data_IF_128539626120
#
_entry.id   IF_128539626120
#
_cell.length_a   1.000
_cell.length_b   1.000
_cell.length_c   1.000
_cell.angle_alpha   90.00
_cell.angle_beta   90.00
_cell.angle_gamma   90.00
#
_symmetry.space_group_name_H-M   'P 1'
#
loop_
_entity.id
_entity.type
_entity.pdbx_description
1 polymer ?
#
# COMPACT_ATOMS: atom_id res chain seq x y z
N UNK A 1 -11.02 -3.39 -2.02
CA UNK A 1 -10.61 -5.21 -2.07
C UNK A 1 -10.06 -5.57 -2.80
N UNK A 2 -9.96 -5.39 -4.03
CA UNK A 2 -8.76 -5.62 -4.96
C UNK A 2 -6.94 -5.33 -4.93
N UNK A 3 -7.07 -4.47 -3.90
CA UNK A 3 -5.82 -4.07 -4.00
C UNK A 3 -4.69 -5.36 -2.79
N UNK A 4 -5.89 -5.12 -1.68
CA UNK A 4 -5.59 -6.30 -0.51
C UNK A 4 -5.19 -7.49 -0.95
N UNK A 5 -6.46 -7.77 -1.76
CA UNK A 5 -5.91 -9.50 -2.40
C UNK A 5 -5.01 -9.57 -3.24
N UNK A 6 -4.38 -8.43 -3.87
CA UNK A 6 -2.91 -8.52 -4.54
C UNK A 6 -1.94 -8.64 -3.85
N UNK A 7 -1.54 -7.77 -2.78
CA UNK A 7 -0.51 -7.79 -1.75
C UNK A 7 -0.98 -9.42 -1.01
N UNK A 8 -1.68 -9.47 -0.93
CA UNK A 8 -2.10 -11.05 -0.53
C UNK A 8 -1.29 -12.63 -1.26
N UNK A 9 -1.86 -12.29 -2.51
CA UNK A 9 -1.51 -13.51 -3.14
C UNK A 9 0.18 -12.81 -3.22
N UNK A 10 0.64 -11.48 -3.28
CA UNK A 10 2.34 -11.33 -3.08
C UNK A 10 3.19 -12.12 -1.94
N UNK A 11 2.36 -11.90 -0.70
CA UNK A 11 2.54 -12.88 0.59
C UNK A 11 2.52 -13.98 0.63
N UNK A 12 1.59 -14.92 0.20
CA UNK A 12 1.11 -16.00 0.00
C UNK A 12 2.89 -17.04 0.09
N UNK A 13 2.70 -17.80 0.60
CA UNK A 13 4.36 -18.16 1.29
C UNK A 13 5.45 -17.77 1.33
N UNK A 14 5.35 -16.18 1.49
CA UNK A 14 6.41 -14.93 1.62
C UNK A 14 7.35 -15.26 3.39
N UNK A 15 6.34 -16.91 4.28
CA UNK A 15 6.56 -16.27 5.59
C UNK A 15 5.73 -15.19 6.34
N UNK A 16 5.32 -14.71 5.72
CA UNK A 16 4.38 -13.16 6.28
C UNK A 16 3.31 -13.67 7.56
N UNK A 17 2.50 -14.68 7.03
CA UNK A 17 1.69 -15.19 8.07
C UNK A 17 2.31 -15.85 8.76
N UNK A 18 3.34 -16.94 8.85
CA UNK A 18 4.21 -17.18 9.82
C UNK A 18 4.94 -16.47 10.97
N UNK A 19 5.54 -15.44 10.28
CA UNK A 19 5.90 -14.53 11.31
C UNK A 19 4.24 -13.80 12.16
N UNK A 20 3.14 -13.60 11.85
CA UNK A 20 2.33 -12.90 12.52
C UNK A 20 1.62 -13.98 13.55
N UNK A 21 1.96 -15.82 13.37
CA UNK A 21 1.46 -16.43 14.15
C UNK A 21 2.78 -16.51 15.32
N UNK A 22 4.09 -16.69 14.75
CA UNK A 22 4.84 -16.90 15.38
C UNK A 22 4.70 -15.46 16.80
N UNK A 23 4.63 -14.30 16.18
CA UNK A 23 4.54 -12.77 17.18
C UNK A 23 3.06 -13.38 18.13
N UNK A 24 2.13 -14.25 17.78
CA UNK A 24 1.35 -14.35 18.83
C UNK A 24 0.19 -13.40 18.20
N UNK A 25 0.13 -12.63 16.89
CA UNK A 25 -1.36 -12.07 16.71
C UNK A 25 -2.27 -12.28 16.07
N UNK A 26 -1.94 -14.03 15.44
CA UNK A 26 -2.99 -14.16 15.08
C UNK A 26 -3.06 -16.16 15.12
N UNK A 27 -3.91 -16.61 14.78
CA UNK A 27 -3.92 -18.30 14.59
C UNK A 27 -3.68 -18.31 13.52
N UNK A 28 -3.01 -19.89 13.07
CA UNK A 28 -3.07 -20.03 11.68
C UNK A 28 -4.17 -19.98 10.60
N UNK A 29 -4.76 -20.61 10.83
CA UNK A 29 -6.19 -20.18 10.21
C UNK A 29 -6.65 -19.05 9.93
N UNK A 30 -6.75 -18.22 11.42
CA UNK A 30 -7.21 -16.31 11.15
C UNK A 30 -5.69 -15.79 10.16
N UNK A 31 -4.52 -15.85 10.31
CA UNK A 31 -3.23 -15.28 9.33
C UNK A 31 -3.41 -15.55 8.27
N UNK A 32 -4.12 -16.86 7.98
CA UNK A 32 -4.32 -17.28 6.42
C UNK A 32 -5.75 -16.67 6.01
N UNK A 33 -6.41 -16.65 6.48
CA UNK A 33 -7.78 -15.59 6.46
C UNK A 33 -7.41 -14.26 5.79
N UNK A 34 -6.59 -13.50 5.95
CA UNK A 34 -5.72 -11.96 5.50
C UNK A 34 -5.33 -12.19 3.99
N UNK A 35 -4.67 -13.28 3.73
CA UNK A 35 -4.09 -13.55 2.22
C UNK A 35 -5.74 -13.02 1.52
N UNK A 36 -6.80 -13.76 1.98
CA UNK A 36 -7.65 -13.78 0.82
C UNK A 36 -8.85 -13.07 1.16
N UNK A 37 -8.42 -12.25 2.40
CA UNK A 37 -9.51 -11.00 2.41
C UNK A 37 -11.00 -11.34 3.12
N UNK A 38 -11.21 -12.37 3.67
CA UNK A 38 -12.22 -12.83 4.95
C UNK A 38 -12.79 -12.07 5.40
N UNK A 39 -12.13 -11.12 5.75
CA UNK A 39 -12.68 -9.78 6.41
C UNK A 39 -11.69 -8.48 6.67
N UNK A 40 -12.79 -7.83 5.60
CA UNK A 40 -12.09 -6.30 5.04
C UNK A 40 -11.02 -5.78 6.04
N UNK A 41 -11.92 -5.63 7.26
CA UNK A 41 -11.70 -4.61 8.42
C UNK A 41 -10.28 -5.46 9.34
N UNK A 42 -10.52 -6.55 9.78
CA UNK A 42 -9.32 -7.42 10.34
C UNK A 42 -8.06 -7.30 8.99
N UNK A 43 -8.36 -8.17 7.93
CA UNK A 43 -7.02 -7.73 7.27
C UNK A 43 -6.41 -6.05 6.59
N UNK A 44 -7.62 -4.94 6.50
CA UNK A 44 -6.58 -4.09 6.56
C UNK A 44 -5.90 -3.37 8.57
N UNK A 45 -6.41 -3.70 9.12
CA UNK A 45 -5.29 -3.60 10.32
C UNK A 45 -4.45 -4.41 10.51
N UNK A 46 -4.43 -5.68 9.69
CA UNK A 46 -2.96 -6.87 10.04
C UNK A 46 -2.35 -5.68 8.66
N UNK A 47 -2.61 -5.39 7.76
CA UNK A 47 -1.90 -4.63 6.84
C UNK A 47 -0.59 -3.24 7.77
N UNK A 48 -1.67 -2.70 8.54
CA UNK A 48 -1.45 -1.30 9.26
C UNK A 48 0.11 -2.17 10.12
N UNK A 49 -0.05 -3.06 10.96
CA UNK A 49 0.75 -3.73 11.84
C UNK A 49 2.07 -4.08 10.77
N UNK A 50 1.91 -4.86 9.85
CA UNK A 50 2.62 -5.12 8.96
C UNK A 50 3.44 -3.67 8.79
N UNK A 51 3.04 -2.81 8.01
CA UNK A 51 3.84 -1.52 7.39
C UNK A 51 4.38 -1.04 8.61
N UNK A 52 3.63 -0.70 9.85
CA UNK A 52 4.29 -0.37 10.90
C UNK A 52 5.58 -1.07 11.18
N UNK A 53 5.80 -2.73 11.10
CA UNK A 53 6.72 -3.45 11.80
C UNK A 53 7.56 -3.16 10.57
N UNK A 54 7.52 -3.09 9.48
CA UNK A 54 8.78 -3.40 8.08
C UNK A 54 9.02 -2.29 8.04
N UNK A 55 8.39 -1.06 8.47
CA UNK A 55 9.31 0.71 8.40
C UNK A 55 9.85 0.67 9.86
N UNK A 56 9.68 0.38 11.30
CA UNK A 56 10.81 0.03 12.15
C UNK A 56 11.31 -0.84 11.78
N UNK A 57 11.77 -2.31 11.32
CA UNK A 57 12.67 -2.96 11.25
C UNK A 57 13.56 -2.36 10.20
N UNK A 58 12.97 -1.78 9.40
CA UNK A 58 14.30 -1.08 8.11
C UNK A 58 14.90 -0.14 8.68
N UNK A 59 14.14 0.91 9.51
CA UNK A 59 14.83 1.78 10.35
C UNK A 59 16.16 1.59 11.12
N UNK A 60 15.68 0.32 11.70
CA UNK A 60 16.54 -0.50 12.83
C UNK A 60 17.66 -0.71 12.13
N UNK A 61 17.31 -1.66 11.02
CA UNK A 61 19.01 -1.47 9.54
C UNK A 61 19.39 -0.70 9.13
N UNK A 62 18.85 0.18 9.29
CA UNK A 62 19.65 1.96 8.81
C UNK A 62 20.62 2.10 10.18
N UNK A 63 20.07 1.87 11.35
CA UNK A 63 21.10 2.10 12.36
C UNK A 63 22.05 1.76 12.45
N UNK A 64 21.62 0.51 12.39
CA UNK A 64 23.11 -0.77 12.64
C UNK A 64 24.09 -0.19 11.67
N UNK A 65 23.48 0.01 10.04
CA UNK A 65 24.54 0.13 9.15
C UNK A 65 26.01 1.72 9.84
N UNK A 66 24.50 2.30 10.20
CA UNK A 66 25.54 4.01 11.38
C UNK A 66 26.76 3.34 12.22
N UNK A 67 26.23 2.67 13.00
CA UNK A 67 27.05 2.31 13.61
C UNK A 67 28.17 1.17 13.25
N UNK A 68 28.16 0.47 12.33
CA UNK A 68 29.49 -0.05 11.62
C UNK A 68 29.94 0.59 10.42
N UNK A 69 29.13 1.87 9.70
CA UNK A 69 30.00 1.97 8.74
C UNK A 69 31.39 3.14 9.10
N UNK A 70 32.61 2.86 8.56
CA UNK A 70 33.92 3.94 8.89
C UNK A 70 34.17 4.69 7.83
N UNK A 71 32.79 4.83 6.89
CA UNK A 71 32.76 6.23 5.87
C UNK A 71 32.57 7.69 6.84
N UNK A 72 33.06 8.52 5.82
CA UNK A 72 33.22 9.71 6.62
C UNK A 72 31.54 10.58 6.78
N UNK A 73 31.48 10.97 7.45
CA UNK A 73 30.19 11.58 7.23
C UNK A 73 29.59 12.36 6.64
N UNK A 74 30.36 12.49 5.59
CA UNK A 74 29.98 13.01 4.33
C UNK A 74 29.68 12.25 3.33
N UNK A 75 30.40 11.54 3.10
CA UNK A 75 30.27 9.75 2.22
C UNK A 75 29.13 9.30 2.57
N UNK A 76 28.58 9.46 3.69
CA UNK A 76 27.32 8.57 4.33
C UNK A 76 26.04 8.88 3.64
N UNK A 77 25.47 7.81 2.70
CA UNK A 77 24.52 8.29 1.77
C UNK A 77 22.99 8.83 2.62
N UNK A 78 22.16 9.52 2.03
CA UNK A 78 20.76 9.30 2.91
C UNK A 78 20.13 8.22 2.57
N UNK A 79 19.21 8.48 3.89
CA UNK A 79 18.11 7.18 3.85
C UNK A 79 17.75 5.94 2.67
N UNK A 80 16.87 6.91 1.51
CA UNK A 80 15.96 6.57 0.85
C UNK A 80 17.67 6.23 0.12
N UNK A 81 18.26 6.84 -0.34
CA UNK A 81 19.75 6.24 -1.63
C UNK A 81 20.52 4.87 -0.70
N UNK A 82 20.53 4.82 0.61
CA UNK A 82 20.98 3.76 1.16
C UNK A 82 19.81 2.16 1.05
N UNK A 83 18.37 3.05 0.69
CA UNK A 83 17.71 1.62 0.75
C UNK A 83 17.39 1.32 -0.45
N UNK A 84 18.07 2.40 -1.77
CA UNK A 84 18.25 2.05 -3.35
C UNK A 84 19.65 1.23 -3.51
N UNK A 85 20.70 1.29 -2.96
CA UNK A 85 21.71 0.26 -2.61
C UNK A 85 21.28 -1.17 -2.08
N UNK A 86 20.60 -0.83 -0.82
CA UNK A 86 20.24 -2.28 0.08
C UNK A 86 19.24 -2.85 -1.01
N UNK A 87 18.40 -2.39 -1.65
CA UNK A 87 17.47 -3.03 -2.76
C UNK A 87 18.42 -3.77 -4.17
N UNK A 88 19.30 -3.22 -4.49
CA UNK A 88 20.40 -3.84 -5.69
C UNK A 88 21.53 -5.03 -4.97
N UNK A 89 21.70 -4.99 -3.57
CA UNK A 89 22.67 -5.89 -2.91
C UNK A 89 22.29 -7.60 -2.16
N UNK A 90 20.77 -6.81 -1.95
CA UNK A 90 19.86 -8.28 -1.04
C UNK A 90 18.21 -8.32 -1.71
N UNK A 91 17.96 -9.65 -2.42
CA UNK A 91 16.48 -9.78 -3.28
C UNK A 91 15.92 -10.03 -1.63
N UNK A 92 15.92 -10.49 -0.53
CA UNK A 92 14.75 -10.40 0.57
C UNK A 92 14.68 -8.96 0.89
N UNK A 93 16.09 -7.98 0.92
CA UNK A 93 15.43 -6.64 1.61
C UNK A 93 14.78 -5.97 0.29
N UNK A 94 15.12 -5.80 -1.49
CA UNK A 94 13.85 -5.61 -2.20
C UNK A 94 12.64 -6.04 -2.07
N UNK A 95 12.31 -7.63 -1.76
CA UNK A 95 11.04 -7.93 -1.67
C UNK A 95 10.29 -7.05 -0.39
N UNK A 96 10.94 -7.14 0.79
CA UNK A 96 10.03 -6.61 1.79
C UNK A 96 10.34 -5.34 1.76
N UNK A 97 10.80 -4.48 1.17
CA UNK A 97 10.84 -2.84 0.76
C UNK A 97 9.60 -2.98 -0.22
N UNK A 98 9.42 -3.56 -0.86
CA UNK A 98 8.47 -3.56 -1.78
C UNK A 98 6.96 -3.94 -1.57
N UNK A 99 6.93 -5.00 -1.02
CA UNK A 99 5.91 -4.97 0.47
C UNK A 99 5.69 -3.89 0.90
N UNK A 100 6.43 -3.45 1.99
CA UNK A 100 5.99 -2.09 2.24
C UNK A 100 5.88 -0.95 1.35
N UNK A 101 6.12 -0.98 0.31
CA UNK A 101 6.21 0.34 -0.27
C UNK A 101 4.64 0.31 -1.07
N UNK A 102 3.88 -1.20 -1.24
CA UNK A 102 2.52 -1.73 -1.87
C UNK A 102 1.32 -1.40 -0.30
N UNK A 103 1.81 -1.61 0.78
CA UNK A 103 1.51 -1.80 2.02
C UNK A 103 0.80 -0.16 1.56
N UNK A 104 2.11 0.85 1.87
CA UNK A 104 1.72 2.26 1.78
C UNK A 104 0.79 3.09 0.92
N UNK A 105 1.33 2.08 -0.22
CA UNK A 105 -0.16 2.46 -1.39
C UNK A 105 -1.45 2.12 -1.09
N UNK A 106 -1.42 0.88 -0.62
CA UNK A 106 -2.89 0.41 -0.23
C UNK A 106 -3.41 1.06 0.62
N UNK A 107 -3.01 1.87 1.83
CA UNK A 107 -3.19 2.69 2.86
C UNK A 107 -3.80 4.04 2.33
N UNK A 108 -2.75 4.55 1.47
CA UNK A 108 -3.47 5.81 1.03
C UNK A 108 -4.37 5.33 0.10
N UNK A 109 -4.35 4.76 -1.11
CA UNK A 109 -5.72 4.11 -1.63
C UNK A 109 -7.06 4.56 -0.28
N UNK A 110 -6.96 3.82 0.70
CA UNK A 110 -8.05 3.66 2.07
C UNK A 110 -8.50 4.89 2.31
N UNK A 111 -7.19 5.60 2.46
CA UNK A 111 -7.12 7.08 3.29
C UNK A 111 -8.28 8.08 2.37
N UNK A 112 -7.31 7.81 0.58
CA UNK A 112 -8.54 8.66 -0.05
C UNK A 112 -9.85 8.70 -0.22
N UNK A 113 -10.29 7.23 -0.25
CA UNK A 113 -11.69 7.41 0.22
C UNK A 113 -12.33 7.73 1.65
N UNK A 114 -11.73 7.19 2.60
CA UNK A 114 -12.22 7.64 3.71
C UNK A 114 -12.19 9.56 4.48
N UNK A 115 -11.34 9.82 3.53
CA UNK A 115 -11.47 11.78 3.55
C UNK A 115 -11.97 12.32 2.50
N UNK A 116 -12.27 11.72 1.90
CA UNK A 116 -13.07 12.10 -0.08
C UNK A 116 -12.00 12.89 -0.43
N UNK A 117 -10.87 12.27 -0.70
CA UNK A 117 -9.93 13.19 -1.08
C UNK A 117 -9.94 13.09 -3.11
N UNK A 118 -10.11 13.50 -3.79
CA UNK A 118 -10.42 12.45 -4.95
C UNK A 118 -9.09 12.77 -5.89
N UNK A 119 -7.59 13.68 -5.60
CA UNK A 119 -6.17 14.31 -5.66
C UNK A 119 -5.47 12.88 -5.01
N UNK A 120 -6.14 12.29 -4.27
CA UNK A 120 -4.92 11.50 -3.86
C UNK A 120 -5.67 9.96 -3.61
N UNK A 121 -6.95 9.47 -4.23
CA UNK A 121 -7.29 8.38 -4.59
C UNK A 121 -6.52 8.37 -6.50
N UNK A 122 -7.11 9.79 -7.42
CA UNK A 122 -6.06 9.50 -8.42
C UNK A 122 -4.62 9.26 -8.40
N UNK A 123 -3.95 9.72 -7.58
CA UNK A 123 -1.96 9.45 -7.16
C UNK A 123 -2.03 8.08 -6.79
N UNK A 124 -3.34 7.69 -5.66
CA UNK A 124 -3.04 6.10 -5.58
C UNK A 124 -3.03 5.07 -6.47
N UNK A 125 -3.99 5.14 -7.23
CA UNK A 125 -4.33 4.52 -8.36
C UNK A 125 -3.33 4.68 -9.23
N UNK A 126 -2.75 5.74 -9.67
CA UNK A 126 -1.33 5.32 -10.53
C UNK A 126 -0.23 4.12 -9.89
N UNK A 127 0.09 4.65 -8.59
CA UNK A 127 0.72 3.70 -7.86
C UNK A 127 0.66 2.79 -8.10
N UNK A 128 -0.48 1.99 -7.95
CA UNK A 128 -1.06 0.78 -7.92
C UNK A 128 -1.26 -0.20 -9.21
N UNK A 129 -1.03 0.35 -10.37
CA UNK A 129 -1.25 0.21 -11.63
C UNK A 129 0.02 -1.19 -11.97
N UNK A 130 1.16 -0.78 -11.37
CA UNK A 130 2.12 -1.64 -11.25
C UNK A 130 2.59 -2.41 -10.92
N UNK A 131 1.88 -2.43 -10.01
CA UNK A 131 1.55 -3.78 -8.57
C UNK A 131 0.43 -5.09 -9.12
N UNK A 132 -0.43 -4.12 -9.66
CA UNK A 132 -1.56 -4.78 -10.59
C UNK A 132 -1.07 -5.62 -11.93
N UNK A 133 -0.25 -5.39 -12.47
CA UNK A 133 0.48 -5.70 -13.37
C UNK A 133 1.46 -6.93 -13.39
N UNK A 134 2.45 -7.06 -12.27
CA UNK A 134 3.58 -7.57 -11.57
C UNK A 134 2.94 -9.13 -11.06
N UNK A 135 1.53 -8.72 -10.21
CA UNK A 135 1.32 -9.87 -9.18
C UNK A 135 0.25 -10.53 -10.64
N UNK A 136 0.44 -10.39 -11.89
CA UNK A 136 -0.84 -11.20 -12.61
C UNK A 136 -1.79 -11.22 -12.20
N UNK A 137 -2.47 -9.70 -11.99
CA UNK A 137 -4.13 -9.66 -11.92
C UNK A 137 -4.63 -9.22 -13.15
N UNK A 138 -4.47 -9.86 -14.04
CA UNK A 138 -4.73 -9.50 -15.49
C UNK A 138 -6.06 -8.62 -15.50
N UNK A 139 -7.41 -8.81 -14.83
CA UNK A 139 -8.68 -8.08 -14.62
C UNK A 139 -8.21 -6.47 -14.27
N UNK A 140 -7.92 -6.52 -13.36
CA UNK A 140 -7.42 -5.38 -12.66
C UNK A 140 -6.28 -4.41 -13.88
N UNK A 141 -5.13 -5.51 -14.18
CA UNK A 141 -3.98 -4.57 -14.95
C UNK A 141 -4.62 -4.12 -16.01
N UNK A 142 -5.42 -4.63 -16.52
CA UNK A 142 -5.96 -3.80 -17.93
C UNK A 142 -7.28 -2.94 -18.01
N UNK A 143 -7.73 -2.70 -16.47
CA UNK A 143 -9.53 -1.92 -16.37
C UNK A 143 -8.39 -0.72 -15.64
N UNK A 144 -7.88 -1.04 -14.87
CA UNK A 144 -7.40 0.12 -13.96
C UNK A 144 -6.65 1.29 -14.43
N UNK A 145 -5.50 0.96 -15.54
CA UNK A 145 -5.44 2.08 -16.45
C UNK A 145 -6.14 2.98 -16.67
N UNK A 146 -7.32 2.22 -17.51
CA UNK A 146 -8.32 2.91 -18.42
C UNK A 146 -9.43 3.78 -17.31
N UNK A 147 -9.59 3.41 -16.40
CA UNK A 147 -10.09 3.84 -15.35
C UNK A 147 -8.87 5.24 -14.75
N UNK A 148 -8.48 4.90 -14.53
CA UNK A 148 -7.32 5.99 -13.98
C UNK A 148 -7.06 7.04 -15.00
N UNK A 149 -7.06 6.94 -16.33
CA UNK A 149 -6.86 7.86 -17.54
C UNK A 149 -8.24 8.12 -17.47
N UNK A 150 -9.44 7.75 -17.61
CA UNK A 150 -10.78 8.43 -17.22
C UNK A 150 -11.30 9.68 -15.92
N UNK A 151 -10.38 9.31 -14.74
CA UNK A 151 -10.35 10.31 -13.72
C UNK A 151 -9.67 11.04 -14.23
N UNK A 152 -8.09 11.20 -14.37
CA UNK A 152 -7.35 12.24 -14.65
C UNK A 152 -7.79 13.31 -15.94
N UNK A 153 -8.60 12.57 -16.46
CA UNK A 153 -9.17 13.16 -17.89
C UNK A 153 -10.65 14.02 -17.38
N UNK A 154 -10.98 13.82 -16.38
CA UNK A 154 -12.34 14.14 -16.03
C UNK A 154 -12.62 15.60 -15.60
N UNK A 155 -11.99 16.64 -15.75
CA UNK A 155 -11.76 17.92 -15.68
C UNK A 155 -12.34 18.48 -17.15
N UNK A 156 -11.52 17.51 -17.85
CA UNK A 156 -11.55 18.48 -19.61
C UNK A 156 -12.66 17.77 -20.24
N UNK A 157 -12.97 16.35 -19.95
CA UNK A 157 -14.20 15.60 -20.67
C UNK A 157 -15.44 15.86 -19.82
N UNK A 158 -15.46 16.26 -18.73
CA UNK A 158 -16.60 16.31 -17.62
C UNK A 158 -16.46 17.37 -17.04
N UNK A 159 -16.44 18.39 -16.61
CA UNK A 159 -16.05 19.69 -15.85
C UNK A 159 -17.05 19.70 -14.29
N UNK A 160 -18.19 20.08 -14.54
CA UNK A 160 -19.44 19.26 -13.85
C UNK A 160 -19.26 18.40 -12.45
N UNK A 161 -19.32 17.24 -13.58
CA UNK A 161 -18.37 15.91 -12.39
C UNK A 161 -17.27 16.47 -12.08
N UNK A 162 -16.04 16.71 -12.62
CA UNK A 162 -14.77 17.06 -11.92
C UNK A 162 -15.11 17.75 -10.56
N UNK A 163 -15.91 18.85 -10.72
CA UNK A 163 -16.18 19.47 -9.41
C UNK A 163 -17.32 18.78 -8.34
N UNK A 164 -17.80 18.15 -8.55
CA UNK A 164 -18.64 17.05 -8.09
C UNK A 164 -17.39 16.07 -7.42
N UNK A 165 -16.60 15.25 -7.81
CA UNK A 165 -15.90 14.75 -7.55
C UNK A 165 -15.01 15.31 -6.69
N UNK A 166 -14.16 16.27 -6.84
CA UNK A 166 -12.72 17.41 -5.85
C UNK A 166 -13.86 17.72 -4.96
N UNK A 167 -15.19 18.12 -4.69
CA UNK A 167 -16.27 18.49 -3.64
C UNK A 167 -16.12 17.01 -2.60
N UNK A 168 -15.73 15.89 -2.68
CA UNK A 168 -16.02 14.74 -1.97
C UNK A 168 -16.91 13.61 -2.43
N UNK A 169 -18.22 14.02 -3.54
CA UNK A 169 -19.04 13.23 -3.91
C UNK A 169 -18.86 11.87 -4.63
N UNK A 170 -17.52 11.41 -4.55
CA UNK A 170 -17.25 10.15 -5.41
C UNK A 170 -17.48 9.43 -3.94
N UNK A 171 -17.99 9.59 -2.94
CA UNK A 171 -18.04 8.20 -1.89
C UNK A 171 -18.93 8.39 -1.01
N UNK A 172 -19.86 7.95 0.01
CA UNK A 172 -20.55 8.26 0.43
C UNK A 172 -20.09 8.11 1.90
N UNK A 173 -21.23 9.09 2.70
CA UNK A 173 -20.47 9.71 3.86
C UNK A 173 -22.01 8.86 5.05
N UNK A 174 -21.28 8.27 5.76
CA UNK A 174 -22.47 7.50 6.84
C UNK A 174 -22.33 8.19 7.98
N UNK A 175 -21.43 9.32 8.09
CA UNK A 175 -21.63 10.05 9.07
C UNK A 175 -20.69 11.18 9.37
N UNK A 176 -20.90 12.19 10.05
CA UNK A 176 -20.62 13.48 9.83
C UNK A 176 -19.10 13.53 10.24
N UNK A 177 -18.02 12.17 10.57
CA UNK A 177 -16.42 12.39 10.66
C UNK A 177 -16.36 12.73 9.43
N UNK A 178 -14.86 12.91 9.36
CA UNK A 178 -13.96 13.60 8.60
C UNK A 178 -13.48 11.90 7.72
N UNK A 179 -13.07 11.36 8.46
CA UNK A 179 -12.34 9.92 8.28
C UNK A 179 -13.94 8.60 8.46
N UNK A 180 -14.88 9.10 7.54
CA UNK A 180 -15.75 7.55 7.85
C UNK A 180 -16.53 7.51 6.48
N UNK A 181 -16.07 8.09 5.13
CA UNK A 181 -16.58 7.86 4.11
C UNK A 181 -15.72 6.61 3.35
N UNK A 182 -16.92 6.12 2.73
CA UNK A 182 -17.16 4.89 1.94
C UNK A 182 -17.16 4.65 0.70
N UNK A 183 -15.78 3.73 -0.23
CA UNK A 183 -16.50 3.86 -1.36
C UNK A 183 -17.53 3.04 -1.95
N UNK A 184 -18.70 3.22 -2.86
CA UNK A 184 -19.22 2.74 -3.74
C UNK A 184 -18.72 1.59 -4.43
N UNK A 185 -19.32 0.38 -4.79
CA UNK A 185 -19.13 -0.46 -5.73
C UNK A 185 -20.62 -0.58 -6.46
#
# INVERSE_FOLDING_TARGET
MAALKSIGTLLQDSGWTGALVEAGIASPGTADSFLTVSSITRTRQMHQITGCSLYKLLKAAHMDYLKETDEQPEEVPSFEAWCEHRKLQSPQFHFWYMVLSMELVILLLIRSFREANFFLYCQSLAELIPYFFANNNVNYAWWLPIHYRDMVTLEQKHPQLAQEFQSGNFVVHKSSRQFSAMAID
#
